data_IF_796493073719
#
_entry.id   IF_796493073719
#
_cell.length_a   1.000
_cell.length_b   1.000
_cell.length_c   1.000
_cell.angle_alpha   90.00
_cell.angle_beta   90.00
_cell.angle_gamma   90.00
#
_symmetry.space_group_name_H-M   'P 1'
#
loop_
_entity.id
_entity.type
_entity.pdbx_description
1 polymer ?
#
# COMPACT_ATOMS: atom_id res chain seq x y z
N UNK A 1 -6.86 21.95 21.59
CA UNK A 1 -5.85 22.14 20.79
C UNK A 1 -4.71 21.30 21.35
N UNK A 2 -4.86 20.65 22.51
CA UNK A 2 -4.07 19.29 22.28
C UNK A 2 -4.41 17.98 21.78
N UNK A 3 -5.36 17.96 21.54
CA UNK A 3 -5.98 16.69 20.89
C UNK A 3 -5.84 16.42 19.32
N UNK A 4 -5.74 17.53 18.61
CA UNK A 4 -5.52 17.86 17.42
C UNK A 4 -4.43 18.09 17.10
N UNK A 5 -3.28 18.09 17.83
CA UNK A 5 -1.57 17.56 17.62
C UNK A 5 -1.60 16.37 17.48
N UNK A 6 -2.36 15.84 19.10
CA UNK A 6 -2.05 14.42 18.89
C UNK A 6 -2.70 13.90 17.88
N UNK A 7 -3.51 13.95 17.14
CA UNK A 7 -4.70 13.41 16.19
C UNK A 7 -3.32 13.31 14.56
N UNK A 8 -2.68 14.59 14.83
CA UNK A 8 -1.72 14.79 13.61
C UNK A 8 -0.99 13.94 13.63
N UNK A 9 0.20 14.04 14.66
CA UNK A 9 0.75 12.81 14.60
C UNK A 9 0.62 11.70 14.17
N UNK A 10 -0.45 10.87 15.16
CA UNK A 10 -0.52 9.76 14.57
C UNK A 10 -1.38 9.25 13.42
N UNK A 11 -1.94 10.25 13.00
CA UNK A 11 -2.16 10.00 10.83
C UNK A 11 -0.73 10.19 10.22
N UNK A 12 -0.03 11.10 10.79
CA UNK A 12 1.56 10.88 9.86
C UNK A 12 2.29 9.79 10.50
N UNK A 13 2.01 8.87 11.53
CA UNK A 13 3.16 7.52 11.54
C UNK A 13 1.73 6.93 10.71
N UNK A 14 0.40 7.12 10.68
CA UNK A 14 -0.13 5.71 9.89
C UNK A 14 0.38 5.78 8.63
N UNK A 15 0.58 6.73 8.54
CA UNK A 15 1.36 7.18 6.67
C UNK A 15 2.42 6.69 6.20
N UNK A 16 3.48 7.11 7.13
CA UNK A 16 4.35 6.27 7.28
C UNK A 16 4.48 4.66 7.72
N UNK A 17 3.94 4.27 8.24
CA UNK A 17 3.94 2.75 8.20
C UNK A 17 3.18 2.48 6.91
N UNK A 18 1.84 3.09 6.60
CA UNK A 18 1.99 2.80 5.07
C UNK A 18 2.89 3.27 3.62
N UNK A 19 3.75 3.55 4.37
CA UNK A 19 5.05 4.09 3.24
C UNK A 19 5.77 2.98 3.29
N UNK A 20 6.30 2.60 4.30
CA UNK A 20 6.84 1.16 4.55
C UNK A 20 6.36 -0.19 3.95
N UNK A 21 4.64 -0.16 4.53
CA UNK A 21 4.24 -1.98 3.72
C UNK A 21 4.63 -1.34 2.46
N UNK A 22 4.45 -0.55 1.44
CA UNK A 22 4.58 -0.39 0.08
C UNK A 22 5.80 -0.40 -0.46
N UNK A 23 7.15 0.02 0.52
CA UNK A 23 8.46 -0.44 0.09
C UNK A 23 8.83 -2.09 0.53
N UNK A 24 8.41 -2.21 1.40
CA UNK A 24 8.53 -4.14 1.28
C UNK A 24 7.81 -4.98 0.43
N UNK A 25 6.61 -4.80 -0.13
CA UNK A 25 5.94 -4.95 -1.22
C UNK A 25 7.25 -4.80 -2.55
N UNK A 26 7.44 -3.03 -2.66
CA UNK A 26 8.46 -3.03 -3.98
C UNK A 26 9.34 -4.11 -3.99
N UNK A 27 9.90 -4.56 -2.67
CA UNK A 27 11.03 -5.59 -2.60
C UNK A 27 10.43 -7.30 -3.22
N UNK A 28 9.71 -7.25 -2.20
CA UNK A 28 9.04 -8.81 -2.60
C UNK A 28 8.58 -9.05 -3.78
N UNK A 29 7.71 -8.10 -4.44
CA UNK A 29 8.13 -7.84 -6.05
C UNK A 29 9.25 -8.13 -7.12
N UNK A 30 10.21 -7.53 -6.50
CA UNK A 30 11.73 -7.12 -7.03
C UNK A 30 12.32 -8.74 -7.47
N UNK A 31 12.30 -9.54 -6.09
CA UNK A 31 12.72 -11.11 -5.54
C UNK A 31 11.60 -11.57 -6.47
N UNK A 32 10.57 -11.67 -6.70
CA UNK A 32 9.61 -12.83 -7.61
C UNK A 32 9.53 -12.40 -8.75
N UNK A 33 9.64 -10.67 -9.33
CA UNK A 33 10.67 -10.98 -10.87
C UNK A 33 11.40 -12.11 -11.09
N UNK A 34 12.81 -11.46 -10.65
CA UNK A 34 14.01 -12.57 -10.35
C UNK A 34 13.89 -13.76 -10.56
N UNK A 35 12.74 -14.52 -9.79
CA UNK A 35 12.43 -16.11 -9.98
C UNK A 35 11.42 -16.06 -11.10
N UNK A 36 11.06 -15.01 -11.83
CA UNK A 36 10.31 -15.28 -12.89
C UNK A 36 10.56 -15.96 -14.24
N UNK A 37 9.80 -17.14 -14.77
CA UNK A 37 10.13 -18.14 -15.55
C UNK A 37 9.44 -17.77 -16.75
N UNK A 38 8.88 -16.53 -17.09
CA UNK A 38 8.81 -16.22 -18.06
C UNK A 38 8.98 -14.52 -18.47
N UNK A 39 9.23 -13.86 -19.43
CA UNK A 39 9.36 -12.28 -19.93
C UNK A 39 8.52 -11.59 -19.50
N UNK A 40 7.15 -12.10 -19.77
CA UNK A 40 5.81 -11.21 -19.22
C UNK A 40 5.62 -11.17 -17.83
N UNK A 41 5.82 -12.41 -16.85
CA UNK A 41 5.56 -12.49 -15.53
C UNK A 41 6.42 -11.53 -14.90
N UNK A 42 8.18 -11.68 -15.64
CA UNK A 42 9.52 -10.59 -14.67
C UNK A 42 8.61 -9.11 -15.24
N UNK A 43 8.61 -8.77 -16.48
CA UNK A 43 7.94 -7.54 -16.45
C UNK A 43 6.69 -7.27 -15.49
N UNK A 44 5.97 -7.69 -15.80
CA UNK A 44 4.51 -7.59 -14.84
C UNK A 44 5.07 -7.55 -13.02
N UNK A 45 5.69 -8.52 -12.56
CA UNK A 45 6.40 -8.07 -11.25
C UNK A 45 7.39 -6.60 -11.13
N UNK A 46 7.81 -6.25 -11.73
CA UNK A 46 8.93 -4.96 -12.27
C UNK A 46 7.95 -3.72 -12.30
N UNK A 47 6.57 -3.82 -13.16
CA UNK A 47 5.24 -2.99 -13.06
C UNK A 47 4.72 -3.24 -11.43
N UNK A 48 4.22 -4.09 -11.38
CA UNK A 48 3.95 -4.11 -10.04
C UNK A 48 4.78 -3.32 -8.23
N UNK A 49 6.36 -3.64 -8.71
CA UNK A 49 7.53 -2.80 -7.94
C UNK A 49 7.16 -1.28 -7.73
N UNK A 50 7.69 -0.55 -9.22
CA UNK A 50 7.62 0.50 -9.65
C UNK A 50 5.90 1.48 -9.08
N UNK A 51 5.03 0.29 -9.12
CA UNK A 51 3.92 0.93 -8.87
C UNK A 51 3.78 1.12 -7.18
N UNK A 52 3.87 0.00 -6.34
CA UNK A 52 4.23 0.49 -5.35
C UNK A 52 5.40 1.44 -4.75
N UNK A 53 6.62 1.28 -5.18
CA UNK A 53 7.26 2.97 -4.71
C UNK A 53 6.37 4.32 -4.85
N UNK A 54 5.69 4.01 -6.12
CA UNK A 54 4.82 5.36 -6.36
C UNK A 54 4.07 5.48 -5.55
N UNK A 55 2.81 4.34 -4.46
CA UNK A 55 2.17 4.72 -3.42
C UNK A 55 3.19 4.81 -2.52
N UNK A 56 4.07 4.68 -1.73
CA UNK A 56 5.15 4.64 -0.93
C UNK A 56 5.81 6.34 -1.09
N UNK A 57 5.69 6.60 -1.95
CA UNK A 57 6.18 7.88 -1.99
C UNK A 57 5.19 9.02 -1.71
N UNK A 58 3.69 8.48 -2.45
CA UNK A 58 2.81 9.47 -2.04
C UNK A 58 2.53 9.46 -0.66
N UNK A 59 2.54 8.18 -0.10
CA UNK A 59 1.97 8.33 1.59
C UNK A 59 3.16 9.41 2.12
N UNK A 60 4.63 8.98 1.95
CA UNK A 60 5.65 9.92 2.65
C UNK A 60 5.32 11.65 2.37
N UNK A 61 4.63 11.95 1.09
CA UNK A 61 4.73 13.49 0.79
C UNK A 61 3.17 13.64 1.76
N UNK A 62 2.25 12.76 1.95
CA UNK A 62 0.85 12.97 2.57
C UNK A 62 1.46 13.10 4.09
N UNK A 63 2.14 11.50 4.59
CA UNK A 63 2.78 11.99 5.98
C UNK A 63 3.27 13.51 6.52
N UNK A 64 3.70 14.35 5.83
CA UNK A 64 4.50 15.54 5.74
C UNK A 64 3.16 16.68 5.84
N UNK A 65 1.93 16.43 5.23
CA UNK A 65 0.63 17.34 5.19
C UNK A 65 0.57 17.39 6.86
N UNK A 66 0.07 19.02 7.01
CA UNK A 66 -0.44 19.41 8.68
C UNK A 66 -1.58 18.87 8.97
N UNK A 67 -2.62 18.79 7.91
CA UNK A 67 -4.06 17.92 8.55
C UNK A 67 -4.17 16.30 7.61
N UNK A 68 -3.22 15.94 7.35
CA UNK A 68 -3.50 14.31 6.69
C UNK A 68 -4.56 13.76 7.06
N UNK A 69 -5.51 13.38 6.82
CA UNK A 69 -6.69 12.09 6.91
C UNK A 69 -5.94 10.56 7.56
N UNK A 70 -6.57 10.24 7.99
CA UNK A 70 -5.58 9.00 8.15
C UNK A 70 -6.08 7.91 6.61
N UNK A 71 -4.80 7.10 6.36
CA UNK A 71 -4.98 6.28 5.14
C UNK A 71 -6.09 5.39 5.48
N UNK A 72 -6.73 5.11 4.62
CA UNK A 72 -8.29 4.20 4.15
C UNK A 72 -8.11 3.15 4.32
N UNK A 73 -7.95 2.31 5.45
CA UNK A 73 -7.77 0.88 5.58
C UNK A 73 -8.57 -0.19 4.07
N UNK A 74 -7.40 -0.33 3.53
CA UNK A 74 -7.39 -1.11 2.00
C UNK A 74 -7.31 -2.03 1.47
N UNK A 75 -6.48 -3.30 2.80
CA UNK A 75 -5.86 -4.38 2.79
C UNK A 75 -6.82 -5.49 3.67
N UNK A 76 -6.98 -5.01 4.34
CA UNK A 76 -8.11 -6.57 5.07
C UNK A 76 -9.74 -6.47 4.98
N UNK A 77 -10.21 -4.94 4.69
CA UNK A 77 -11.69 -4.99 4.81
C UNK A 77 -12.08 -4.80 3.00
N UNK A 78 -11.12 -4.18 2.27
CA UNK A 78 -11.40 -4.37 0.61
C UNK A 78 -10.74 -5.75 0.24
N UNK A 79 -9.54 -6.17 0.38
CA UNK A 79 -9.22 -7.60 0.25
C UNK A 79 -10.34 -8.68 0.70
N UNK A 80 -11.14 -8.29 1.69
CA UNK A 80 -12.04 -9.29 2.28
C UNK A 80 -13.19 -9.42 1.47
N UNK A 81 -13.78 -7.75 1.08
CA UNK A 81 -15.30 -7.53 0.24
C UNK A 81 -14.60 -8.26 -1.54
N UNK A 82 -13.43 -8.38 -1.38
CA UNK A 82 -12.88 -8.13 -2.94
C UNK A 82 -13.23 -9.92 -2.88
N UNK A 83 -12.46 -10.80 -1.93
CA UNK A 83 -12.71 -11.86 -2.04
C UNK A 83 -14.31 -12.42 -1.61
N UNK A 84 -15.04 -11.67 -0.62
CA UNK A 84 -16.33 -12.56 -0.66
C UNK A 84 -17.21 -12.36 -1.93
N UNK A 85 -16.68 -10.94 -2.47
CA UNK A 85 -17.59 -11.02 -4.24
C UNK A 85 -16.95 -11.37 -4.85
N UNK A 86 -15.61 -12.40 -5.19
CA UNK A 86 -15.31 -13.30 -6.06
C UNK A 86 -15.73 -14.81 -5.85
N UNK A 87 -16.08 -14.86 -4.44
CA UNK A 87 -16.31 -16.55 -4.13
C UNK A 87 -18.31 -16.18 -3.54
N UNK A 88 -18.48 -14.91 -4.04
CA UNK A 88 -20.43 -15.07 -3.77
C UNK A 88 -21.25 -14.65 -4.97
N UNK A 89 -20.48 -15.18 -6.02
CA UNK A 89 -21.01 -14.95 -7.06
C UNK A 89 -21.03 -16.50 -7.79
N UNK A 90 -21.15 -17.59 -6.81
CA UNK A 90 -21.41 -18.76 -7.08
C UNK A 90 -22.65 -19.26 -6.10
N UNK A 91 -23.57 -18.83 -6.16
CA UNK A 91 -25.44 -18.50 -5.86
C UNK A 91 -26.19 -18.65 -6.92
#
# INVERSE_FOLDING_TARGET
>A
MTDEIAQTDTNAAAWRDRATYHEDRAAQERVLAVSARSDAAYTAHRVLSERHLQLAATAELVAEMPDAEPPQSSSLEQTGDLIRRSYGDVG
#
